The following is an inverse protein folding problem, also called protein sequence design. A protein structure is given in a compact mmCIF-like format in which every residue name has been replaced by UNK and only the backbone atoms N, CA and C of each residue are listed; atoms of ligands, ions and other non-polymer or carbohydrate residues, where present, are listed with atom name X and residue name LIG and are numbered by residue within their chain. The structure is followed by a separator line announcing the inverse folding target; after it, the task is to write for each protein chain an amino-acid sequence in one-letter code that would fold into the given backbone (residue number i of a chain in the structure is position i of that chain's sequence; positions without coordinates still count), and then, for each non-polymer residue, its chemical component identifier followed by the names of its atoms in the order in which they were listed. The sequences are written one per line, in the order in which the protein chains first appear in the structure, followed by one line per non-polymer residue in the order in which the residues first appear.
data_IF_182844389707
#
_entry.id   IF_182844389707
#
_cell.length_a   1.000
_cell.length_b   1.000
_cell.length_c   1.000
_cell.angle_alpha   90.00
_cell.angle_beta   90.00
_cell.angle_gamma   90.00
#
_symmetry.space_group_name_H-M   'P 1'
#
loop_
_entity.id
_entity.type
_entity.pdbx_description
1 polymer ?
#
# COMPACT_ATOMS: atom_id res chain seq x y z
N UNK A 1 -38.00 0.93 18.38
CA UNK A 1 -36.79 2.01 17.72
C UNK A 1 -36.46 1.54 16.82
N UNK A 2 -37.14 1.63 15.59
CA UNK A 2 -36.58 1.15 14.06
C UNK A 2 -35.24 1.92 14.12
N UNK A 3 -34.21 1.05 13.53
CA UNK A 3 -32.55 1.28 13.06
C UNK A 3 -33.06 1.76 11.53
N UNK A 4 -32.63 3.17 11.84
CA UNK A 4 -32.00 3.98 10.14
C UNK A 4 -31.64 3.43 9.25
N UNK A 5 -32.50 2.98 8.31
CA UNK A 5 -31.86 2.11 6.84
C UNK A 5 -30.48 2.62 6.56
N UNK A 6 -30.09 3.46 6.57
CA UNK A 6 -28.91 3.48 6.11
C UNK A 6 -27.50 3.20 7.12
N UNK A 7 -28.32 3.39 8.33
CA UNK A 7 -27.02 2.69 9.54
C UNK A 7 -27.24 1.09 9.51
N UNK A 8 -28.10 0.81 9.15
CA UNK A 8 -28.21 -0.71 9.05
C UNK A 8 -27.51 -1.01 7.50
N UNK A 9 -27.55 -0.77 6.39
CA UNK A 9 -26.95 -0.86 5.14
C UNK A 9 -25.38 -0.59 5.48
N UNK A 10 -24.95 0.51 6.41
CA UNK A 10 -23.39 0.49 6.72
C UNK A 10 -23.12 -0.59 7.85
N UNK A 11 -24.21 -0.99 8.43
CA UNK A 11 -23.31 -2.31 9.62
C UNK A 11 -23.31 -3.37 8.53
N UNK A 12 -24.44 -3.71 7.44
CA UNK A 12 -24.05 -5.05 7.04
C UNK A 12 -22.82 -4.97 5.90
N UNK A 13 -22.14 -3.86 5.21
CA UNK A 13 -21.41 -3.33 4.58
C UNK A 13 -20.09 -3.73 5.52
N UNK A 14 -19.90 -3.34 6.61
CA UNK A 14 -18.96 -3.33 7.88
C UNK A 14 -18.79 -4.72 8.69
N UNK A 15 -19.70 -5.62 8.45
CA UNK A 15 -19.76 -6.89 8.75
C UNK A 15 -19.79 -7.39 7.43
N UNK A 16 -19.74 -7.25 6.62
CA UNK A 16 -19.10 -8.10 5.30
C UNK A 16 -17.99 -7.78 5.22
N UNK A 17 -17.21 -6.92 5.40
CA UNK A 17 -15.61 -6.31 5.15
C UNK A 17 -15.26 -7.04 6.29
N UNK A 18 -15.28 -6.86 7.53
CA UNK A 18 -14.78 -8.06 8.84
C UNK A 18 -14.52 -9.09 8.52
N UNK A 19 -15.70 -10.08 8.09
CA UNK A 19 -16.00 -11.29 8.05
C UNK A 19 -15.50 -12.03 6.71
N UNK A 20 -15.14 -11.03 5.53
CA UNK A 20 -15.23 -11.79 4.12
C UNK A 20 -13.64 -11.23 3.79
N UNK A 21 -13.57 -10.38 4.09
CA UNK A 21 -11.74 -9.41 3.42
C UNK A 21 -10.78 -10.27 4.19
N UNK A 22 -10.40 -10.40 5.44
CA UNK A 22 -9.79 -10.39 6.02
C UNK A 22 -9.10 -11.91 5.99
N UNK A 23 -9.90 -12.97 6.05
CA UNK A 23 -9.34 -14.68 5.23
C UNK A 23 -9.30 -14.49 4.36
N UNK A 24 -9.66 -14.18 2.90
CA UNK A 24 -9.37 -13.85 1.61
C UNK A 24 -8.19 -13.50 1.16
N UNK A 25 -7.82 -12.07 1.92
CA UNK A 25 -6.85 -11.68 1.94
C UNK A 25 -5.70 -12.39 2.24
N UNK A 26 -5.83 -13.07 3.58
CA UNK A 26 -4.86 -13.81 4.38
C UNK A 26 -4.81 -15.27 3.06
N UNK A 27 -5.48 -15.57 2.54
CA UNK A 27 -5.41 -17.08 1.50
C UNK A 27 -4.96 -16.59 0.12
N UNK A 28 -5.00 -15.01 -0.15
CA UNK A 28 -4.42 -14.27 -1.40
C UNK A 28 -2.77 -14.63 -1.36
N UNK A 29 -2.70 -13.88 0.29
CA UNK A 29 -1.26 -14.20 0.50
C UNK A 29 -0.32 -15.26 0.97
N UNK A 30 -1.25 -16.07 1.42
CA UNK A 30 -0.33 -17.64 1.74
C UNK A 30 -0.21 -17.76 0.04
N UNK A 31 -1.03 -17.90 -0.33
CA UNK A 31 -0.95 -18.78 -1.95
C UNK A 31 0.44 -17.93 -3.07
N UNK A 32 0.21 -16.62 -2.79
CA UNK A 32 1.78 -15.86 -2.99
C UNK A 32 2.74 -16.11 -2.62
N UNK A 33 2.93 -16.28 -1.31
CA UNK A 33 3.88 -16.90 -0.53
C UNK A 33 4.60 -18.53 -1.39
N UNK A 34 3.27 -19.18 -1.09
CA UNK A 34 3.51 -20.57 -1.76
C UNK A 34 4.02 -20.38 -3.41
N UNK A 35 3.87 -19.42 -4.18
CA UNK A 35 4.34 -19.54 -5.59
C UNK A 35 5.80 -18.94 -5.62
N UNK A 36 6.04 -17.82 -4.37
CA UNK A 36 7.33 -17.38 -4.01
C UNK A 36 8.33 -18.60 -4.64
N UNK A 37 7.76 -19.57 -3.31
CA UNK A 37 8.52 -20.90 -2.65
C UNK A 37 8.98 -21.50 -4.01
N UNK A 38 7.94 -22.17 -4.81
CA UNK A 38 8.16 -22.65 -6.03
C UNK A 38 8.98 -22.07 -7.02
N UNK A 39 8.69 -20.73 -7.43
CA UNK A 39 9.57 -19.96 -8.38
C UNK A 39 10.83 -19.90 -7.99
N UNK A 40 11.21 -19.66 -6.65
CA UNK A 40 12.40 -19.77 -5.94
C UNK A 40 13.27 -21.41 -5.99
N UNK A 41 12.24 -22.31 -6.13
CA UNK A 41 12.63 -23.43 -6.39
C UNK A 41 13.57 -24.26 -7.77
N UNK A 42 11.82 -23.47 -9.08
CA UNK A 42 12.19 -23.35 -10.37
C UNK A 42 13.38 -22.96 -10.37
N UNK A 43 13.87 -21.92 -9.80
CA UNK A 43 15.13 -20.73 -10.40
C UNK A 43 16.15 -21.46 -9.97
N UNK A 44 16.46 -22.21 -8.52
CA UNK A 44 17.65 -23.12 -8.00
C UNK A 44 18.12 -23.72 -9.20
N UNK A 45 16.52 -24.99 -9.69
CA UNK A 45 16.57 -26.44 -10.43
C UNK A 45 17.05 -25.53 -12.45
N UNK A 46 16.71 -24.50 -12.84
CA UNK A 46 17.25 -23.78 -13.90
C UNK A 46 18.69 -23.47 -13.78
N UNK A 47 19.10 -22.70 -12.78
CA UNK A 47 20.48 -22.91 -12.75
C UNK A 47 21.08 -24.20 -12.65
N UNK A 48 20.63 -24.82 -12.09
CA UNK A 48 21.50 -26.02 -12.02
C UNK A 48 21.67 -26.66 -13.43
N UNK A 49 20.37 -26.57 -13.84
CA UNK A 49 21.01 -27.05 -15.19
C UNK A 49 21.41 -26.70 -16.38
N UNK A 50 21.65 -25.01 -16.15
CA UNK A 50 22.21 -24.12 -16.86
C UNK A 50 23.45 -24.56 -16.50
N UNK A 51 24.45 -24.80 -15.41
CA UNK A 51 25.42 -25.11 -15.36
C UNK A 51 25.92 -26.29 -15.62
N UNK A 52 24.92 -27.48 -15.39
CA UNK A 52 25.30 -29.16 -16.29
C UNK A 52 25.34 -29.34 -17.95
N UNK A 53 24.30 -27.93 -18.21
CA UNK A 53 24.14 -28.25 -19.92
C UNK A 53 25.78 -27.44 -20.43
N UNK A 54 26.33 -26.14 -19.83
CA UNK A 54 27.60 -25.85 -20.04
C UNK A 54 28.75 -26.40 -19.51
N UNK A 55 28.86 -27.18 -18.46
CA UNK A 55 29.86 -28.35 -18.31
C UNK A 55 29.53 -29.25 -18.82
N UNK A 56 28.82 -29.62 -20.02
CA UNK A 56 28.99 -30.86 -21.39
C UNK A 56 28.55 -30.11 -22.45
N UNK A 57 28.82 -29.16 -22.71
CA UNK A 57 28.40 -28.94 -23.71
C UNK A 57 29.48 -29.08 -25.19
N UNK A 58 30.53 -29.41 -24.65
CA UNK A 58 31.71 -29.88 -25.87
C UNK A 58 31.28 -31.39 -26.03
N UNK A 59 30.79 -31.94 -25.15
CA UNK A 59 30.65 -33.23 -25.31
C UNK A 59 29.02 -33.94 -26.27
N UNK A 60 28.35 -33.11 -26.21
CA UNK A 60 27.06 -33.41 -26.34
C UNK A 60 26.90 -33.13 -27.96
N UNK A 61 26.02 -33.66 -28.33
CA UNK A 61 25.62 -33.53 -29.91
C UNK A 61 24.90 -32.72 -30.58
N UNK A 62 24.64 -31.96 -31.23
CA UNK A 62 23.77 -30.78 -31.54
C UNK A 62 22.25 -31.49 -31.49
N UNK A 63 21.89 -32.13 -31.91
CA UNK A 63 20.53 -32.72 -31.75
C UNK A 63 20.37 -33.01 -29.81
N UNK A 64 21.42 -33.07 -28.89
CA UNK A 64 21.48 -33.16 -28.12
C UNK A 64 21.25 -31.83 -27.06
N UNK A 65 22.18 -31.05 -27.48
CA UNK A 65 22.13 -29.15 -27.44
C UNK A 65 20.95 -28.70 -27.62
N UNK A 66 20.18 -29.10 -28.78
CA UNK A 66 19.07 -28.27 -29.39
C UNK A 66 17.59 -28.93 -28.11
N UNK A 67 17.99 -30.30 -27.82
CA UNK A 67 17.25 -30.90 -26.99
C UNK A 67 17.06 -30.33 -25.56
N UNK A 68 18.06 -30.16 -25.09
CA UNK A 68 18.65 -29.77 -23.81
C UNK A 68 18.10 -28.27 -23.65
N UNK A 69 18.41 -27.17 -24.80
CA UNK A 69 18.10 -26.22 -24.87
C UNK A 69 16.55 -25.90 -24.65
N UNK A 70 15.81 -26.43 -25.45
CA UNK A 70 14.29 -26.57 -25.71
C UNK A 70 14.02 -26.98 -23.88
N UNK A 71 14.55 -27.81 -22.69
CA UNK A 71 14.02 -28.00 -21.53
C UNK A 71 14.29 -26.84 -20.90
N UNK A 72 15.86 -26.34 -21.01
CA UNK A 72 15.63 -25.62 -20.23
C UNK A 72 14.88 -24.06 -20.28
N UNK A 73 14.97 -24.02 -21.89
CA UNK A 73 13.90 -22.76 -21.89
C UNK A 73 12.25 -22.88 -21.48
N UNK A 74 11.92 -24.18 -21.62
CA UNK A 74 10.50 -24.45 -21.16
C UNK A 74 10.57 -24.17 -19.40
N UNK A 75 11.60 -25.01 -18.93
CA UNK A 75 11.94 -24.57 -17.41
C UNK A 75 12.35 -22.94 -16.52
N UNK A 76 12.85 -22.14 -17.46
CA UNK A 76 12.28 -20.87 -17.49
C UNK A 76 10.83 -20.04 -17.46
N UNK A 77 10.45 -20.54 -18.74
CA UNK A 77 9.08 -20.20 -18.86
C UNK A 77 8.17 -20.38 -17.80
N UNK A 78 8.64 -21.55 -16.69
CA UNK A 78 7.32 -22.22 -16.18
C UNK A 78 8.03 -21.29 -14.59
N UNK A 79 8.84 -20.78 -14.47
CA UNK A 79 9.38 -19.67 -13.47
C UNK A 79 8.47 -18.25 -13.81
N UNK A 80 8.54 -18.11 -14.73
CA UNK A 80 7.76 -17.30 -15.40
C UNK A 80 6.39 -16.83 -15.09
N UNK A 81 5.80 -17.95 -15.29
CA UNK A 81 4.31 -18.52 -14.81
C UNK A 81 3.72 -18.32 -13.87
N UNK A 82 4.67 -18.84 -12.41
CA UNK A 82 4.65 -18.38 -11.35
C UNK A 82 4.50 -17.14 -10.94
N UNK A 83 5.15 -16.42 -11.52
CA UNK A 83 5.50 -14.72 -11.96
C UNK A 83 4.16 -13.51 -11.75
N UNK A 84 4.07 -14.58 -12.77
CA UNK A 84 2.67 -13.77 -13.60
C UNK A 84 1.25 -14.18 -12.79
N UNK A 85 0.80 -15.78 -12.54
CA UNK A 85 0.18 -16.15 -11.20
C UNK A 85 0.24 -15.10 -10.03
N UNK A 86 1.25 -14.84 -9.41
CA UNK A 86 1.45 -13.69 -8.18
C UNK A 86 0.72 -12.38 -8.13
N UNK A 87 1.25 -12.16 -9.88
CA UNK A 87 0.34 -10.72 -10.37
C UNK A 87 -1.14 -10.44 -10.41
N UNK A 88 -1.69 -11.89 -10.71
CA UNK A 88 -2.47 -11.73 -10.88
C UNK A 88 -3.60 -11.60 -9.90
N UNK A 89 -3.27 -12.73 -8.59
CA UNK A 89 -3.33 -12.63 -7.47
C UNK A 89 -3.67 -11.30 -6.80
N UNK A 90 -2.47 -10.19 -6.91
CA UNK A 90 -2.45 -9.50 -6.41
C UNK A 90 -3.44 -8.37 -6.73
N UNK A 91 -3.41 -8.36 -8.19
CA UNK A 91 -4.35 -7.09 -8.85
C UNK A 91 -6.20 -7.64 -8.62
N UNK A 92 -6.08 -8.95 -8.63
CA UNK A 92 -7.96 -9.43 -8.19
C UNK A 92 -8.19 -8.57 -6.28
N UNK A 93 -7.04 -9.24 -5.53
CA UNK A 93 -7.13 -8.90 -4.07
C UNK A 93 -7.40 -7.37 -4.32
N UNK A 94 -6.70 -6.52 -4.93
CA UNK A 94 -6.78 -5.29 -4.94
C UNK A 94 -7.87 -4.12 -5.65
N UNK A 95 -8.18 -5.29 -6.59
CA UNK A 95 -9.90 -4.69 -7.29
C UNK A 95 -10.57 -5.08 -6.03
N UNK A 96 -10.74 -6.41 -5.44
CA UNK A 96 -12.25 -6.87 -4.44
C UNK A 96 -12.02 -5.59 -3.59
N UNK A 97 -10.79 -5.19 -2.86
CA UNK A 97 -10.66 -4.42 -1.84
C UNK A 97 -11.15 -3.03 -2.04
N UNK A 98 -11.17 -2.54 -3.05
CA UNK A 98 -11.15 -0.83 -3.87
C UNK A 98 -12.74 -1.44 -4.35
N UNK A 99 -13.01 -2.60 -4.72
CA UNK A 99 -14.48 -2.62 -4.80
C UNK A 99 -15.39 -2.16 -3.61
N UNK A 100 -15.18 -2.96 -2.35
CA UNK A 100 -15.45 -3.06 -1.26
C UNK A 100 -15.42 -1.50 -0.52
N UNK A 101 -14.26 -0.96 -0.24
CA UNK A 101 -13.95 0.72 -0.05
C UNK A 101 -15.11 1.34 -0.82
N UNK A 102 -15.46 1.10 -2.22
CA UNK A 102 -16.11 2.23 -2.76
C UNK A 102 -17.77 2.19 -2.46
N UNK A 103 -18.08 0.71 -2.18
CA UNK A 103 -19.60 0.36 -2.00
C UNK A 103 -19.42 1.19 -0.46
N UNK A 104 -18.78 1.07 0.47
CA UNK A 104 -18.78 1.68 1.55
C UNK A 104 -18.63 3.14 1.98
N UNK A 105 -18.00 3.76 0.95
CA UNK A 105 -17.58 5.00 0.68
C UNK A 105 -19.50 5.82 -0.07
N UNK A 106 -19.96 4.98 -1.19
CA UNK A 106 -21.01 5.15 -1.13
C UNK A 106 -22.63 5.50 -0.28
N UNK A 107 -22.11 4.41 0.82
CA UNK A 107 -22.85 4.00 1.51
C UNK A 107 -22.90 5.00 2.94
N UNK A 108 -21.89 5.38 3.11
CA UNK A 108 -21.82 6.33 3.80
C UNK A 108 -21.71 7.61 3.64
N UNK A 109 -22.06 8.17 2.29
CA UNK A 109 -22.38 8.99 1.85
C UNK A 109 -23.77 9.15 1.72
N UNK A 110 -24.94 8.39 1.14
CA UNK A 110 -25.87 8.43 1.36
C UNK A 110 -26.66 8.47 2.80
N UNK A 111 -25.92 7.81 4.06
CA UNK A 111 -26.60 8.01 5.24
C UNK A 111 -25.93 9.40 5.72
N UNK A 112 -24.80 10.15 5.51
CA UNK A 112 -24.99 11.41 5.60
C UNK A 112 -25.93 12.36 5.36
N UNK A 113 -25.94 12.39 4.09
CA UNK A 113 -27.16 13.07 3.32
C UNK A 113 -28.27 13.08 3.72
N UNK A 114 -29.13 11.58 3.91
CA UNK A 114 -30.27 11.19 4.25
C UNK A 114 -30.78 11.46 5.84
N UNK A 115 -29.76 11.77 6.23
CA UNK A 115 -29.62 11.74 8.31
C UNK A 115 -30.64 12.93 8.24
N UNK A 116 -32.18 12.22 9.37
CA UNK A 116 -32.70 13.62 9.63
C UNK A 116 -32.22 14.40 10.67
N UNK A 117 -32.50 15.78 9.89
CA UNK A 117 -31.43 16.50 10.60
C UNK A 117 -32.91 17.55 11.91
N UNK A 118 -33.70 16.75 11.98
CA UNK A 118 -34.90 17.57 12.46
C UNK A 118 -35.65 16.43 13.85
N UNK A 119 -34.78 15.49 13.76
CA UNK A 119 -35.42 14.91 15.28
C UNK A 119 -34.17 15.13 15.75
N UNK A 120 -32.96 15.62 16.45
CA UNK A 120 -32.14 15.75 17.30
C UNK A 120 -32.24 17.62 17.88
N UNK A 121 -32.58 18.56 16.50
CA UNK A 121 -32.43 20.08 16.77
C UNK A 121 -33.28 20.35 17.79
N UNK A 122 -35.08 19.83 17.56
CA UNK A 122 -35.93 20.40 18.27
C UNK A 122 -35.86 19.78 19.64
N UNK A 123 -35.08 18.93 20.10
CA UNK A 123 -35.09 18.85 21.63
C UNK A 123 -34.17 19.51 22.34
N UNK A 124 -33.01 20.47 21.45
CA UNK A 124 -32.62 21.28 22.46
C UNK A 124 -33.41 22.80 22.51
N UNK A 125 -34.23 23.59 21.74
CA UNK A 125 -34.76 24.42 22.05
C UNK A 125 -35.41 24.74 22.88
N UNK A 126 -36.43 23.92 23.22
CA UNK A 126 -36.76 23.71 24.42
C UNK A 126 -36.83 23.88 25.99
N UNK A 127 -35.44 23.70 26.07
CA UNK A 127 -34.67 24.26 27.71
C UNK A 127 -34.12 25.78 27.42
N UNK A 128 -35.50 26.03 27.73
CA UNK A 128 -34.96 27.68 28.46
C UNK A 128 -34.61 27.04 29.43
N UNK A 129 -33.76 27.80 29.92
CA UNK A 129 -33.57 27.83 31.57
C UNK A 129 -34.45 28.78 32.48
N UNK A 130 -35.52 28.31 32.88
CA UNK A 130 -36.41 29.29 34.14
C UNK A 130 -35.16 30.00 34.74
N UNK A 131 -34.99 31.52 34.41
CA UNK A 131 -34.43 32.09 35.70
C UNK A 131 -35.20 32.72 36.42
N UNK A 132 -34.56 31.92 37.67
CA UNK A 132 -35.60 32.31 39.15
C UNK A 132 -35.19 34.57 39.22
N UNK A 133 -36.25 34.54 39.52
CA UNK A 133 -36.83 35.90 39.09
C UNK A 133 -36.37 36.18 41.16
N UNK A 134 -35.07 36.68 41.58
CA UNK A 134 -35.21 37.38 42.60
C UNK A 134 -34.73 38.79 42.70
N UNK A 135 -35.78 39.39 43.52
CA UNK A 135 -36.18 40.56 43.91
C UNK A 135 -34.72 41.67 43.41
N UNK A 136 -35.68 43.04 43.73
CA UNK A 136 -35.02 44.52 44.46
C UNK A 136 -33.87 45.26 43.50
N UNK A 137 -33.88 46.07 43.09
CA UNK A 137 -33.90 47.22 43.10
C UNK A 137 -32.59 47.75 43.70
N UNK A 138 -31.56 48.86 42.29
CA UNK A 138 -30.86 49.87 42.31
C UNK A 138 -29.41 49.67 43.07
N UNK A 139 -28.70 50.45 41.71
CA UNK A 139 -27.64 51.10 41.70
C UNK A 139 -26.16 51.19 41.65
N UNK A 140 -25.99 51.21 40.23
CA UNK A 140 -24.47 52.04 39.93
C UNK A 140 -23.24 51.67 40.41
N UNK A 141 -22.30 51.25 39.74
CA UNK A 141 -21.34 52.04 38.73
C UNK A 141 -19.86 51.25 39.55
N UNK A 142 -19.14 50.74 38.47
CA UNK A 142 -17.51 51.38 38.46
C UNK A 142 -16.29 50.50 38.58
N UNK A 143 -15.34 50.42 37.43
CA UNK A 143 -13.96 49.78 36.76
C UNK A 143 -13.35 48.03 36.95
N UNK A 144 -12.71 48.35 35.60
CA UNK A 144 -11.78 47.57 35.01
C UNK A 144 -10.71 48.12 35.77
N UNK A 145 -9.52 47.41 36.13
CA UNK A 145 -8.45 46.72 35.26
C UNK A 145 -7.80 45.57 35.82
N UNK A 146 -6.95 44.68 34.47
CA UNK A 146 -5.52 44.18 34.43
C UNK A 146 -5.65 42.67 35.41
N UNK A 147 -5.32 41.64 34.89
CA UNK A 147 -4.28 40.91 34.76
C UNK A 147 -3.74 40.27 33.99
N UNK A 148 -2.43 39.85 33.93
CA UNK A 148 -1.24 39.27 33.03
C UNK A 148 -1.17 38.03 33.28
N UNK A 149 -0.87 37.21 31.99
CA UNK A 149 0.13 36.66 31.71
C UNK A 149 0.68 35.37 31.96
N UNK A 150 0.31 34.21 30.98
CA UNK A 150 1.75 33.32 30.33
C UNK A 150 0.87 32.91 29.06
N UNK A 151 2.61 32.84 28.10
CA UNK A 151 3.35 33.10 27.91
C UNK A 151 4.07 31.66 27.44
N UNK A 152 4.17 31.44 25.61
CA UNK A 152 5.18 31.00 25.06
C UNK A 152 4.58 31.11 23.90
N UNK A 153 6.17 31.88 23.05
CA UNK A 153 6.55 32.25 21.66
C UNK A 153 7.01 31.07 21.10
N UNK A 154 7.59 31.17 19.99
CA UNK A 154 7.87 30.47 18.76
C UNK A 154 7.27 29.79 17.96
N UNK A 155 7.60 29.99 16.44
CA UNK A 155 8.42 30.64 15.81
C UNK A 155 8.16 30.84 14.39
N UNK A 156 8.24 32.12 13.67
CA UNK A 156 8.33 32.33 12.26
C UNK A 156 9.54 31.99 11.24
N UNK A 157 9.55 31.22 10.48
CA UNK A 157 10.26 31.22 9.79
C UNK A 157 10.17 31.48 8.41
N UNK A 158 10.31 32.87 8.10
CA UNK A 158 10.78 33.39 6.76
C UNK A 158 11.39 32.45 5.42
N UNK A 159 10.73 32.10 4.09
CA UNK A 159 11.75 32.05 3.23
C UNK A 159 13.21 31.92 2.72
N UNK A 160 13.65 30.97 1.60
CA UNK A 160 15.05 31.20 1.24
C UNK A 160 14.48 30.40 -0.13
N UNK A 161 14.56 31.42 -1.36
CA UNK A 161 14.16 31.19 -2.47
C UNK A 161 15.51 31.34 -3.32
N UNK A 162 16.53 29.73 -3.55
CA UNK A 162 17.21 30.06 -4.55
C UNK A 162 17.12 28.31 -5.41
N UNK A 163 17.32 28.28 -6.63
CA UNK A 163 17.74 29.05 -7.98
C UNK A 163 18.56 27.69 -8.41
N UNK A 164 18.45 27.28 -9.66
CA UNK A 164 19.23 26.93 -10.72
C UNK A 164 19.55 25.47 -10.99
N UNK A 165 18.63 25.36 -12.70
CA UNK A 165 19.34 24.96 -13.71
C UNK A 165 19.83 23.21 -13.81
N UNK A 166 18.68 23.05 -14.10
CA UNK A 166 18.83 21.40 -14.55
C UNK A 166 19.55 21.78 -16.57
N UNK A 167 20.54 20.91 -16.58
CA UNK A 167 21.30 21.06 -17.48
C UNK A 167 20.90 20.02 -18.32
N UNK A 168 19.79 19.77 -19.19
CA UNK A 168 19.99 18.46 -20.21
C UNK A 168 21.49 18.38 -20.96
N UNK A 169 22.08 17.51 -21.13
CA UNK A 169 23.13 16.82 -21.84
C UNK A 169 22.13 16.15 -22.96
N UNK A 170 22.16 16.19 -24.07
CA UNK A 170 22.06 15.23 -25.21
C UNK A 170 23.38 14.65 -25.36
N UNK A 171 23.45 12.94 -25.34
CA UNK A 171 24.87 12.38 -26.23
C UNK A 171 23.87 11.02 -27.04
N UNK A 172 23.08 11.38 -27.72
CA UNK A 172 24.01 10.94 -29.18
C UNK A 172 24.70 9.49 -29.34
N UNK A 173 24.24 9.48 -30.57
CA UNK A 173 24.30 7.65 -31.19
C UNK A 173 25.60 7.54 -31.59
N UNK A 174 26.10 6.10 -31.59
CA UNK A 174 27.16 6.00 -31.69
C UNK A 174 27.66 4.28 -31.45
N UNK A 175 27.66 3.53 -31.72
CA UNK A 175 28.79 2.40 -31.75
C UNK A 175 29.63 1.78 -31.37
N UNK A 176 29.70 0.24 -30.40
CA UNK A 176 30.24 -0.27 -30.92
C UNK A 176 31.88 -0.53 -30.02
N UNK A 177 31.39 -1.18 -28.40
CA UNK A 177 32.81 -1.95 -28.80
C UNK A 177 32.47 -3.00 -27.40
N UNK A 178 32.93 -4.33 -27.80
CA UNK A 178 32.59 -5.09 -27.03
C UNK A 178 33.83 -5.19 -25.42
N UNK A 179 33.51 -5.35 -24.17
CA UNK A 179 34.32 -4.98 -23.31
C UNK A 179 34.12 -6.75 -22.64
N UNK A 180 34.89 -7.55 -22.42
CA UNK A 180 35.38 -8.70 -22.33
C UNK A 180 36.61 -8.18 -20.82
N UNK A 181 36.24 -7.83 -19.84
CA UNK A 181 37.02 -7.92 -18.41
C UNK A 181 36.81 -9.03 -17.51
N UNK A 182 37.42 -10.11 -17.77
CA UNK A 182 38.58 -10.12 -16.85
C UNK A 182 38.18 -10.29 -15.44
N UNK A 183 37.31 -11.64 -15.26
CA UNK A 183 37.44 -12.06 -13.61
C UNK A 183 38.63 -11.88 -12.95
N UNK A 184 39.38 -11.08 -12.39
CA UNK A 184 40.64 -11.50 -11.80
C UNK A 184 39.96 -12.48 -10.38
N UNK A 185 40.66 -13.58 -10.05
CA UNK A 185 40.75 -14.12 -8.48
C UNK A 185 41.26 -13.59 -7.79
N UNK A 186 40.80 -13.28 -6.96
CA UNK A 186 40.88 -13.14 -5.63
C UNK A 186 40.05 -13.67 -4.33
N UNK A 187 40.36 -15.67 -4.60
CA UNK A 187 40.24 -15.96 -2.87
C UNK A 187 40.75 -15.19 -2.37
N UNK A 188 40.05 -14.68 -0.66
CA UNK A 188 39.94 -14.80 0.32
C UNK A 188 38.76 -14.51 1.07
N UNK A 189 38.68 -15.85 2.08
CA UNK A 189 38.17 -15.70 3.10
C UNK A 189 36.30 -16.25 3.19
N UNK A 190 36.10 -17.77 2.74
CA UNK A 190 35.42 -18.14 3.99
C UNK A 190 35.09 -18.18 5.22
N UNK A 191 34.44 -17.49 6.03
CA UNK A 191 33.78 -17.88 7.36
C UNK A 191 32.51 -18.50 6.92
N UNK A 192 31.99 -19.63 7.23
CA UNK A 192 31.13 -20.48 7.86
C UNK A 192 31.27 -20.21 9.11
N UNK A 193 30.04 -19.65 10.01
CA UNK A 193 29.91 -19.64 11.63
C UNK A 193 28.47 -20.89 11.53
N UNK A 194 28.74 -21.77 12.39
CA UNK A 194 27.52 -22.95 12.55
C UNK A 194 26.42 -22.68 13.47
#
# INVERSE_FOLDING_TARGET
MEMNEGVQKIIEIFQKINTEAPPKTREALDEIGRLDALAKEQSDQVQNLKVQFLANFDKMTTEQKSNAFSHLQLQMEKMLEYSDQKVEISRRMTANLTEMKSQFDAASTNFIENYPTSSHRNSEANRTPETPKTSSSNRKKNETPDEKRRGRKKKEVKKEEEGEDIKQEELDDGNGEILNEMLDEDDEDRTWCW
#
